data_IF_507704148851
#
_entry.id   IF_507704148851
#
_cell.length_a   1.000
_cell.length_b   1.000
_cell.length_c   1.000
_cell.angle_alpha   90.00
_cell.angle_beta   90.00
_cell.angle_gamma   90.00
#
_symmetry.space_group_name_H-M   'P 1'
#
loop_
_entity.id
_entity.type
_entity.pdbx_description
1 polymer ?
#
# COMPACT_ATOMS: atom_id res chain seq x y z
N UNK A 1 7.64 -17.47 -8.23
CA UNK A 1 6.46 -18.11 -7.53
C UNK A 1 5.31 -18.43 -7.99
N UNK A 2 4.44 -19.74 -7.97
CA UNK A 2 3.20 -19.67 -8.70
C UNK A 2 1.76 -19.55 -7.99
N UNK A 3 0.81 -19.46 -8.89
CA UNK A 3 -0.61 -18.71 -8.10
C UNK A 3 -0.81 -19.78 -7.17
N UNK A 4 -1.13 -18.73 -5.66
CA UNK A 4 -1.44 -19.46 -4.67
C UNK A 4 0.07 -20.14 -3.80
N UNK A 5 1.03 -19.39 -3.98
CA UNK A 5 2.16 -19.90 -3.48
C UNK A 5 2.57 -18.70 -2.95
N UNK A 6 3.15 -18.43 -1.56
CA UNK A 6 3.48 -16.89 -0.94
C UNK A 6 5.15 -16.82 -0.96
N UNK A 7 5.60 -15.90 -0.76
CA UNK A 7 6.48 -15.32 0.13
C UNK A 7 6.34 -14.29 0.76
N UNK A 8 6.41 -14.42 1.95
CA UNK A 8 6.00 -13.89 3.26
C UNK A 8 4.84 -12.86 2.79
N UNK A 9 3.73 -14.04 3.58
CA UNK A 9 1.93 -13.17 3.11
C UNK A 9 2.24 -11.96 4.22
N UNK A 10 1.77 -11.24 4.60
CA UNK A 10 2.03 -10.10 5.30
C UNK A 10 0.77 -9.15 5.52
N UNK A 11 -0.24 -9.61 4.68
CA UNK A 11 -1.59 -8.75 5.48
C UNK A 11 -2.82 -9.85 4.48
N UNK A 12 -4.19 -9.53 5.21
CA UNK A 12 -5.11 -10.07 4.52
C UNK A 12 -6.06 -9.21 4.54
N UNK A 13 -7.37 -8.78 3.50
CA UNK A 13 -8.48 -8.25 3.77
C UNK A 13 -9.40 -9.46 2.92
N UNK A 14 -11.00 -8.74 3.08
CA UNK A 14 -11.97 -9.35 2.57
C UNK A 14 -12.90 -8.29 2.12
N UNK A 15 -13.21 -8.54 0.92
CA UNK A 15 -14.53 -7.45 0.58
C UNK A 15 -16.22 -8.03 1.16
N UNK A 16 -16.94 -7.18 0.92
CA UNK A 16 -18.06 -7.56 0.90
C UNK A 16 -18.54 -8.57 0.32
N UNK A 17 -17.94 -9.23 -0.87
CA UNK A 17 -18.34 -10.12 -1.61
C UNK A 17 -18.17 -11.46 -1.33
N UNK A 18 -17.12 -11.27 -0.35
CA UNK A 18 -16.26 -12.42 0.42
C UNK A 18 -14.93 -12.99 0.04
N UNK A 19 -14.57 -12.12 -1.08
CA UNK A 19 -13.17 -12.02 -1.83
C UNK A 19 -12.42 -11.92 -0.81
N UNK A 20 -11.20 -12.55 -0.74
CA UNK A 20 -9.91 -12.56 -0.28
C UNK A 20 -8.59 -11.92 -0.57
N UNK A 21 -7.91 -10.84 -0.31
CA UNK A 21 -6.91 -10.25 -0.89
C UNK A 21 -5.59 -10.50 -0.05
N UNK A 22 -4.26 -11.13 -0.58
CA UNK A 22 -3.38 -11.59 0.76
C UNK A 22 -2.33 -10.84 -0.04
N UNK A 23 -2.00 -9.62 0.37
CA UNK A 23 -0.66 -9.14 0.49
C UNK A 23 0.71 -9.78 0.15
N UNK A 24 1.21 -10.82 -0.53
CA UNK A 24 2.24 -10.99 -1.28
C UNK A 24 3.36 -10.49 -1.43
N UNK A 25 3.89 -9.92 -0.16
CA UNK A 25 5.24 -8.98 0.16
C UNK A 25 6.33 -8.99 -0.89
N UNK A 26 7.43 -10.01 -0.85
CA UNK A 26 8.38 -10.40 -1.18
C UNK A 26 8.25 -10.93 -2.70
N UNK A 27 7.23 -11.41 -3.15
CA UNK A 27 6.83 -11.27 -4.50
C UNK A 27 6.24 -10.19 -4.90
N UNK A 28 5.98 -9.14 -4.36
CA UNK A 28 5.81 -7.67 -5.08
C UNK A 28 4.16 -7.97 -5.95
N UNK A 29 3.12 -8.69 -4.96
CA UNK A 29 1.52 -8.70 -5.50
C UNK A 29 0.51 -8.67 -4.66
N UNK A 30 -0.12 -8.43 -4.81
CA UNK A 30 -1.68 -8.91 -4.46
C UNK A 30 -2.58 -9.74 -4.66
N UNK A 31 -2.71 -10.89 -4.03
CA UNK A 31 -3.55 -12.46 -4.49
C UNK A 31 -4.64 -12.33 -4.53
N UNK A 32 -5.43 -12.55 -5.42
CA UNK A 32 -7.02 -12.20 -4.71
C UNK A 32 -8.07 -13.45 -4.87
N UNK A 33 -8.38 -14.00 -3.79
CA UNK A 33 -8.68 -15.13 -3.77
C UNK A 33 -10.46 -15.09 -3.85
N UNK A 34 -11.37 -16.53 -3.97
CA UNK A 34 -12.44 -16.73 -4.03
C UNK A 34 -13.00 -16.72 -2.42
N UNK A 35 -14.24 -16.58 -1.70
CA UNK A 35 -14.43 -17.31 -0.96
C UNK A 35 -14.21 -18.44 -0.18
N UNK A 36 -14.05 -19.15 -1.38
CA UNK A 36 -13.63 -21.31 -1.36
C UNK A 36 -12.09 -20.71 -0.96
N UNK A 37 -11.45 -19.70 -1.27
CA UNK A 37 -10.05 -20.09 -1.26
C UNK A 37 -9.09 -20.13 -2.79
N UNK A 38 -10.24 -20.56 -4.07
CA UNK A 38 -9.84 -20.74 -4.95
C UNK A 38 -9.20 -18.95 -5.75
N UNK A 39 -7.80 -19.39 -6.16
CA UNK A 39 -7.17 -18.48 -6.61
C UNK A 39 -7.79 -17.66 -7.93
N UNK A 40 -8.46 -16.73 -7.86
CA UNK A 40 -8.72 -15.89 -9.30
C UNK A 40 -8.03 -15.00 -9.86
N UNK A 41 -7.22 -13.78 -9.74
CA UNK A 41 -6.43 -13.06 -9.79
C UNK A 41 -5.28 -12.44 -9.37
N UNK A 42 -4.53 -11.85 -9.98
CA UNK A 42 -3.55 -10.94 -9.01
C UNK A 42 -3.37 -9.56 -9.66
N UNK A 43 -2.89 -8.51 -8.50
CA UNK A 43 -2.62 -7.65 -9.19
C UNK A 43 -0.94 -7.14 -8.61
N UNK A 44 -0.67 -6.62 -9.98
CA UNK A 44 1.08 -6.28 -10.22
C UNK A 44 1.15 -4.95 -9.94
N UNK A 45 2.31 -4.48 -10.28
CA UNK A 45 3.24 -2.78 -10.75
C UNK A 45 2.69 -2.28 -9.02
N UNK A 46 3.17 -3.07 -8.04
CA UNK A 46 3.78 -2.46 -6.97
C UNK A 46 4.58 -3.00 -6.42
N UNK A 47 5.48 -2.63 -5.26
CA UNK A 47 6.69 -2.84 -4.36
C UNK A 47 6.43 -3.26 -2.82
N UNK A 48 6.58 -5.05 -2.63
CA UNK A 48 6.56 -5.10 -1.26
C UNK A 48 5.62 -4.48 -0.71
N UNK A 49 4.03 -5.07 -1.22
CA UNK A 49 2.96 -4.70 -0.86
C UNK A 49 2.73 -5.01 1.32
N UNK A 50 2.56 -4.53 1.91
CA UNK A 50 1.99 -4.43 3.47
C UNK A 50 1.14 -4.20 4.07
N UNK A 51 0.45 -3.60 3.89
CA UNK A 51 -1.01 -2.91 4.47
C UNK A 51 -2.11 -2.92 3.11
N UNK A 52 -3.01 -3.62 3.66
CA UNK A 52 -4.04 -3.52 2.43
C UNK A 52 -5.41 -2.92 3.24
N UNK A 53 -6.52 -2.39 2.56
CA UNK A 53 -8.03 -1.45 2.83
C UNK A 53 -8.28 -2.11 1.71
N UNK A 54 -10.47 -2.48 1.71
CA UNK A 54 -10.68 -2.18 0.21
C UNK A 54 -11.85 -1.52 0.64
N UNK A 55 -11.95 -0.62 -0.23
CA UNK A 55 -13.47 0.22 -0.20
C UNK A 55 -14.52 -0.28 -0.14
N UNK A 56 -16.00 0.11 0.36
CA UNK A 56 -16.80 -0.86 0.29
C UNK A 56 -17.50 -0.26 -0.99
N UNK A 57 -18.09 -1.65 -1.45
CA UNK A 57 -19.32 -1.13 -2.35
C UNK A 57 -18.91 -2.33 -3.52
N UNK A 58 -19.87 -2.41 -4.77
CA UNK A 58 -19.80 -3.54 -5.89
C UNK A 58 -18.96 -3.53 -6.74
N UNK A 59 -17.76 -2.28 -6.77
CA UNK A 59 -16.52 -2.47 -7.41
C UNK A 59 -15.55 -1.67 -6.49
N UNK A 60 -15.55 -2.39 -5.29
CA UNK A 60 -13.99 -1.77 -4.46
C UNK A 60 -12.68 -1.51 -5.05
N UNK A 61 -12.47 -0.32 -4.72
CA UNK A 61 -11.04 -0.16 -4.77
C UNK A 61 -10.23 -0.48 -3.71
N UNK A 62 -8.95 -1.31 -4.05
CA UNK A 62 -7.79 -2.04 -3.34
C UNK A 62 -6.80 -0.89 -3.09
N UNK A 63 -6.24 -0.58 -1.81
CA UNK A 63 -5.60 0.29 -1.21
C UNK A 63 -4.39 -0.25 -0.76
N UNK A 64 -3.40 0.12 -0.99
CA UNK A 64 -2.20 -1.00 -0.70
C UNK A 64 -0.88 -0.15 -0.15
N UNK A 65 -0.02 -0.17 0.69
CA UNK A 65 0.54 0.65 1.35
C UNK A 65 2.39 -0.32 1.01
N UNK A 66 3.23 0.25 0.27
CA UNK A 66 4.11 0.05 0.06
C UNK A 66 5.22 -0.22 0.51
N UNK A 67 6.07 -0.85 0.84
CA UNK A 67 7.37 -0.28 1.50
C UNK A 67 8.43 0.03 0.52
N UNK A 68 9.13 0.91 1.35
CA UNK A 68 10.13 1.38 0.51
C UNK A 68 11.54 0.44 0.05
N UNK A 69 12.24 0.73 -1.17
CA UNK A 69 13.47 -0.33 -1.14
C UNK A 69 14.51 -0.19 -0.86
N UNK A 70 14.56 -0.35 0.69
CA UNK A 70 16.05 -0.45 1.30
C UNK A 70 16.92 -1.66 1.45
N UNK A 71 16.36 -2.37 1.31
CA UNK A 71 17.22 -4.17 1.50
C UNK A 71 17.69 -4.13 -0.10
N UNK A 72 18.91 -4.42 -0.41
CA UNK A 72 20.04 -4.08 -1.72
C UNK A 72 19.32 -4.91 -2.80
N UNK A 73 18.94 -6.06 -2.06
CA UNK A 73 18.06 -7.21 -3.11
C UNK A 73 16.79 -6.52 -3.81
N UNK A 74 16.38 -5.38 -3.06
CA UNK A 74 15.38 -4.62 -4.05
C UNK A 74 15.04 -3.09 -4.78
N UNK A 75 16.63 -2.90 -4.40
CA UNK A 75 17.11 -1.48 -5.30
C UNK A 75 17.50 -1.38 -6.49
N UNK A 76 17.00 -2.58 -6.94
CA UNK A 76 16.91 -2.34 -8.68
C UNK A 76 15.53 -2.95 -9.26
N UNK A 77 14.57 -2.72 -8.39
CA UNK A 77 13.05 -3.18 -8.63
C UNK A 77 13.14 -1.88 -9.11
N UNK A 78 12.03 -1.62 -10.68
CA UNK A 78 11.26 -0.26 -10.85
C UNK A 78 9.83 -0.30 -9.91
N UNK A 79 9.88 1.23 -10.17
CA UNK A 79 8.58 1.67 -9.05
C UNK A 79 8.43 1.48 -7.70
N UNK A 80 9.78 1.82 -6.96
CA UNK A 80 9.89 1.08 -5.87
C UNK A 80 8.93 2.37 -5.07
N UNK A 81 8.02 1.73 -3.40
CA UNK A 81 8.01 2.56 -2.82
C UNK A 81 8.97 3.53 -2.21
N UNK A 82 8.41 4.32 -1.03
CA UNK A 82 7.19 3.94 -0.39
C UNK A 82 6.00 4.69 -1.12
N UNK A 83 4.84 4.15 -1.13
CA UNK A 83 3.37 4.70 -1.97
C UNK A 83 2.46 4.25 -0.64
N UNK A 84 1.06 5.15 -0.77
CA UNK A 84 -0.16 4.56 -1.40
C UNK A 84 -0.69 4.43 -2.46
N UNK A 85 -0.54 3.09 -2.75
CA UNK A 85 -1.20 2.64 -3.88
C UNK A 85 -2.69 2.69 -3.80
N UNK A 86 -3.56 3.22 -4.92
CA UNK A 86 -5.04 2.93 -5.20
C UNK A 86 -4.89 2.26 -6.54
N UNK A 87 -6.04 0.99 -6.42
CA UNK A 87 -5.95 0.15 -7.66
C UNK A 87 -7.69 0.17 -8.00
N UNK A 88 -8.20 -0.19 -8.65
CA UNK A 88 -9.43 -0.27 -9.01
C UNK A 88 -10.20 -1.76 -9.32
N UNK A 89 -11.16 -1.82 -9.52
CA UNK A 89 -11.80 -3.69 -9.11
C UNK A 89 -11.20 -4.22 -10.29
N UNK A 90 -10.47 -3.95 -11.34
CA UNK A 90 -9.89 -4.57 -12.55
C UNK A 90 -8.55 -4.33 -12.27
N UNK A 91 -8.13 -4.25 -11.18
CA UNK A 91 -6.74 -4.35 -11.06
C UNK A 91 -5.79 -3.55 -11.45
N UNK A 92 -6.03 -2.06 -12.82
CA UNK A 92 -5.76 -1.01 -12.76
C UNK A 92 -4.94 -0.26 -11.78
N UNK A 93 -4.19 0.03 -11.73
CA UNK A 93 -3.96 1.76 -10.72
C UNK A 93 -4.21 2.82 -11.05
N UNK A 94 -5.10 3.27 -10.07
CA UNK A 94 -5.19 4.73 -10.08
C UNK A 94 -4.58 6.00 -9.93
N UNK A 95 -3.60 5.79 -9.08
CA UNK A 95 -3.02 6.62 -8.65
C UNK A 95 -1.77 6.18 -7.43
N UNK A 96 -0.94 7.11 -7.51
CA UNK A 96 -0.39 6.88 -5.86
C UNK A 96 -0.03 8.33 -5.04
N UNK A 97 0.07 8.19 -3.42
CA UNK A 97 0.38 9.09 -3.03
C UNK A 97 1.69 8.56 -2.46
N UNK A 98 2.34 10.06 -2.49
CA UNK A 98 4.12 9.50 -2.28
C UNK A 98 4.97 10.77 -2.30
N UNK A 99 6.27 10.45 -2.30
CA UNK A 99 6.77 11.47 -3.03
C UNK A 99 7.91 11.21 -3.76
N UNK A 100 7.18 10.32 -5.05
CA UNK A 100 7.86 9.59 -6.31
C UNK A 100 8.92 8.58 -5.64
N UNK A 101 8.43 7.79 -5.30
CA UNK A 101 9.27 6.85 -4.31
C UNK A 101 10.37 7.06 -3.47
N UNK A 102 10.39 8.07 -3.12
CA UNK A 102 11.72 8.87 -2.29
C UNK A 102 10.88 8.54 -0.62
N UNK A 103 11.75 8.05 0.67
CA UNK A 103 10.97 8.47 2.51
C UNK A 103 11.44 9.54 2.69
N UNK A 104 10.04 9.93 3.08
CA UNK A 104 10.11 11.40 3.40
C UNK A 104 9.00 11.74 4.85
N UNK A 105 9.19 12.95 5.32
CA UNK A 105 8.26 12.76 6.62
C UNK A 105 7.45 14.21 6.52
N UNK A 106 7.43 14.53 5.47
CA UNK A 106 5.96 15.23 5.17
C UNK A 106 4.91 14.96 4.98
N UNK A 107 3.74 16.01 5.39
CA UNK A 107 2.75 15.07 5.09
C UNK A 107 2.37 14.40 3.65
N UNK A 108 2.06 13.70 3.44
CA UNK A 108 1.61 12.54 2.08
C UNK A 108 3.01 12.23 1.77
N UNK A 109 4.09 12.06 2.89
CA UNK A 109 4.99 11.56 2.00
C UNK A 109 5.42 10.02 3.41
N UNK A 110 5.90 8.99 3.00
CA UNK A 110 5.95 8.19 4.17
C UNK A 110 7.74 7.55 3.97
N UNK A 111 7.80 6.86 5.10
CA UNK A 111 9.07 6.34 4.95
C UNK A 111 9.18 4.27 4.80
N UNK A 112 7.71 3.91 5.42
CA UNK A 112 7.48 3.31 5.69
C UNK A 112 5.62 2.09 5.67
N UNK A 113 4.75 2.34 4.48
CA UNK A 113 3.19 2.56 5.49
C UNK A 113 3.27 1.36 5.24
N UNK A 114 3.08 0.82 6.66
CA UNK A 114 3.06 -1.19 6.43
C UNK A 114 1.31 -1.03 7.53
N UNK A 115 0.27 -0.28 7.60
CA UNK A 115 -1.08 -0.40 8.33
C UNK A 115 -2.04 0.31 8.01
N UNK A 116 -2.98 0.06 7.40
CA UNK A 116 -3.92 0.69 6.48
C UNK A 116 -5.80 0.44 7.30
N UNK A 117 -6.62 1.51 7.60
CA UNK A 117 -7.55 1.14 7.61
C UNK A 117 -8.75 2.36 7.18
N UNK A 118 -9.75 2.05 6.46
CA UNK A 118 -10.77 2.65 6.02
C UNK A 118 -11.87 2.89 7.07
N UNK A 119 -12.53 3.89 7.04
CA UNK A 119 -13.29 4.47 8.12
C UNK A 119 -15.05 4.65 7.02
N UNK A 120 -15.90 4.17 7.99
CA UNK A 120 -17.51 4.27 6.89
C UNK A 120 -17.01 5.83 6.31
N UNK A 121 -16.67 7.09 6.50
CA UNK A 121 -16.83 8.22 5.93
C UNK A 121 -16.24 8.34 4.80
N UNK A 122 -14.80 7.31 4.35
CA UNK A 122 -14.17 7.42 3.56
C UNK A 122 -12.62 7.77 3.76
N UNK A 123 -12.51 8.14 4.94
CA UNK A 123 -11.33 8.70 5.54
C UNK A 123 -10.26 7.41 5.62
N UNK A 124 -8.94 7.47 5.22
CA UNK A 124 -7.83 6.14 4.82
C UNK A 124 -7.21 6.79 6.47
N UNK A 125 -6.58 5.79 6.93
CA UNK A 125 -5.55 6.06 7.60
C UNK A 125 -4.67 4.89 7.67
N UNK A 126 -3.22 5.34 7.83
CA UNK A 126 -2.20 5.04 7.32
C UNK A 126 -0.73 5.02 8.76
N UNK A 127 -0.61 3.66 9.23
CA UNK A 127 0.40 4.06 10.50
C UNK A 127 1.84 3.03 9.79
N UNK A 128 2.74 4.63 9.28
CA UNK A 128 3.99 4.10 9.25
C UNK A 128 4.96 3.51 10.10
N UNK A 129 5.93 2.69 9.56
CA UNK A 129 7.14 1.47 10.45
C UNK A 129 8.14 2.52 10.29
N UNK A 130 8.31 3.59 10.84
CA UNK A 130 10.19 4.44 10.91
C UNK A 130 10.78 4.31 11.68
N UNK A 131 10.57 3.57 13.09
CA UNK A 131 11.41 3.34 13.90
C UNK A 131 12.65 2.04 13.50
N UNK A 132 11.78 1.28 12.99
CA UNK A 132 12.51 -0.11 12.47
C UNK A 132 13.27 0.62 11.29
N UNK A 133 12.80 1.00 10.39
CA UNK A 133 13.52 1.50 9.04
C UNK A 133 13.81 2.90 9.02
N UNK A 134 14.15 3.23 9.80
CA UNK A 134 14.70 4.45 9.46
C UNK A 134 16.59 4.34 10.26
N UNK A 135 16.98 3.23 10.56
CA UNK A 135 18.62 3.25 10.08
C UNK A 135 18.93 2.38 8.37
N UNK A 136 18.37 1.58 7.81
CA UNK A 136 17.87 1.12 6.48
C UNK A 136 17.65 1.98 5.90
N UNK A 137 16.90 3.04 5.76
CA UNK A 137 16.54 3.91 4.75
C UNK A 137 17.54 5.56 5.13
N UNK A 138 17.56 6.20 6.41
CA UNK A 138 18.54 7.35 6.33
C UNK A 138 19.61 7.23 7.12
N UNK A 139 20.41 6.09 7.20
CA UNK A 139 20.93 5.40 7.63
C UNK A 139 21.59 6.21 9.05
N UNK A 140 22.98 6.79 9.38
CA UNK A 140 23.33 7.41 10.75
C UNK A 140 22.65 8.77 11.15
N UNK A 141 22.37 9.16 10.24
CA UNK A 141 21.05 10.31 10.30
C UNK A 141 20.13 10.58 12.20
N UNK A 142 20.35 11.93 12.07
CA UNK A 142 19.53 11.79 14.24
C UNK A 142 18.04 11.85 13.53
N UNK A 143 17.78 10.60 14.11
CA UNK A 143 16.17 11.01 14.27
C UNK A 143 15.28 11.65 14.59
N UNK A 144 14.32 12.55 13.77
CA UNK A 144 13.82 13.90 15.13
C UNK A 144 12.80 12.99 15.98
N UNK A 145 12.51 13.88 16.92
CA UNK A 145 11.76 13.65 17.86
C UNK A 145 10.24 13.14 17.88
N UNK A 146 10.20 14.25 17.37
CA UNK A 146 8.60 14.33 16.93
C UNK A 146 7.92 13.80 15.38
N UNK A 147 9.01 12.74 14.98
CA UNK A 147 8.73 11.57 13.79
C UNK A 147 7.29 11.43 13.59
N UNK A 148 6.70 11.82 12.64
CA UNK A 148 5.33 11.20 12.32
C UNK A 148 5.08 9.73 12.08
N UNK A 149 4.21 9.14 12.86
CA UNK A 149 4.23 7.28 12.76
C UNK A 149 2.97 6.87 12.04
N UNK A 150 2.05 7.83 11.93
CA UNK A 150 0.16 7.95 11.52
C UNK A 150 0.46 8.78 10.71
N UNK A 151 -0.94 8.65 9.77
CA UNK A 151 -1.44 9.74 9.16
C UNK A 151 -2.74 9.56 8.85
N UNK A 152 -3.86 10.68 8.54
CA UNK A 152 -5.27 10.33 8.16
C UNK A 152 -5.12 11.29 6.98
N UNK A 153 -5.50 11.01 6.38
CA UNK A 153 -6.28 11.27 4.67
C UNK A 153 -7.61 11.41 4.60
N UNK A 154 -8.39 12.66 4.62
CA UNK A 154 -9.77 13.05 4.99
C UNK A 154 -10.35 13.13 3.70
N UNK A 155 -11.28 12.50 3.72
CA UNK A 155 -12.28 12.76 2.15
C UNK A 155 -12.77 13.76 1.83
N UNK A 156 -12.32 14.39 1.28
CA UNK A 156 -12.86 16.04 0.43
C UNK A 156 -13.84 15.85 -0.14
N UNK A 157 -14.13 14.77 -0.98
CA UNK A 157 -14.52 14.87 -2.49
C UNK A 157 -15.00 12.97 -2.93
N UNK A 158 -15.00 12.63 -4.15
CA UNK A 158 -15.06 11.38 -4.06
C UNK A 158 -13.49 10.88 -5.09
N UNK A 159 -13.27 10.41 -4.38
CA UNK A 159 -11.48 9.71 -4.65
C UNK A 159 -11.46 10.21 -6.38
N UNK A 160 -12.40 9.96 -6.83
CA UNK A 160 -12.20 9.78 -8.32
C UNK A 160 -12.14 11.31 -9.15
N UNK A 161 -12.05 12.12 -8.58
CA UNK A 161 -12.00 13.73 -8.94
C UNK A 161 -10.21 14.32 -8.41
N UNK A 162 -9.69 13.29 -8.33
CA UNK A 162 -8.10 13.95 -7.65
C UNK A 162 -7.45 13.49 -8.99
N UNK A 163 -7.77 12.87 -9.88
CA UNK A 163 -7.14 12.70 -11.23
C UNK A 163 -6.99 13.44 -12.57
N UNK A 164 -8.03 14.65 -12.55
CA UNK A 164 -8.27 15.72 -13.07
C UNK A 164 -6.95 16.73 -12.95
N UNK A 165 -6.34 16.93 -11.28
CA UNK A 165 -5.72 17.97 -11.06
C UNK A 165 -4.17 18.06 -11.51
N UNK A 166 -4.17 16.84 -12.14
CA UNK A 166 -2.50 17.19 -12.27
C UNK A 166 -1.96 16.44 -13.84
N UNK A 167 -3.09 16.93 -14.92
CA UNK A 167 -2.68 16.84 -16.14
C UNK A 167 -2.63 18.36 -17.05
#
# INVERSE_FOLDING_TARGET
TSQGEFNLPHNVCCDQDGWIYVADRENSRVQIFSSKGKFEKQVNNMHRPSGLAITPGSNPDLIVGELGSYLEVNKTFPNLGPYLSFFNSKSDLLYRIGNDGKPGLLPGMFVSPHSIAYDSFGNIYVGDVVETDWGHIFGNKVKPIDIRRFQRFLRTGMWKEFTKQQS
#
